data_IF_970537498355
#
_entry.id   IF_970537498355
#
_cell.length_a   1.000
_cell.length_b   1.000
_cell.length_c   1.000
_cell.angle_alpha   90.00
_cell.angle_beta   90.00
_cell.angle_gamma   90.00
#
_symmetry.space_group_name_H-M   'P 1'
#
loop_
_entity.id
_entity.type
_entity.pdbx_description
1 polymer ?
#
# COMPACT_ATOMS: atom_id res chain seq x y z
N UNK A 1 31.18 30.58 5.88
CA UNK A 1 29.86 30.89 6.47
C UNK A 1 28.80 31.61 5.87
N UNK A 2 27.74 30.47 5.56
CA UNK A 2 26.70 30.71 4.61
C UNK A 2 26.14 31.65 5.54
N UNK A 3 25.18 32.92 5.08
CA UNK A 3 24.68 33.92 5.09
C UNK A 3 23.46 33.48 5.68
N UNK A 4 22.45 34.54 6.85
CA UNK A 4 21.45 34.09 6.77
C UNK A 4 20.52 34.07 6.27
N UNK A 5 20.33 34.75 5.47
CA UNK A 5 19.74 34.90 4.02
C UNK A 5 19.85 33.60 2.80
N UNK A 6 20.71 33.33 2.59
CA UNK A 6 21.22 31.66 2.14
C UNK A 6 20.50 30.37 3.10
N UNK A 7 20.88 30.46 4.32
CA UNK A 7 19.49 29.54 5.29
C UNK A 7 18.52 29.60 4.92
N UNK A 8 17.74 30.74 4.65
CA UNK A 8 16.24 30.96 4.85
C UNK A 8 16.03 30.74 3.42
N UNK A 9 16.73 31.14 2.39
CA UNK A 9 16.24 30.45 0.92
C UNK A 9 16.49 29.08 0.74
N UNK A 10 17.29 28.27 1.13
CA UNK A 10 17.56 26.84 1.31
C UNK A 10 16.43 26.33 2.40
N UNK A 11 15.85 26.97 3.56
CA UNK A 11 14.44 26.82 4.28
C UNK A 11 13.09 26.75 3.66
N UNK A 12 13.00 27.77 2.62
CA UNK A 12 12.00 27.71 2.48
C UNK A 12 12.01 27.03 0.94
N UNK A 13 13.39 26.80 -0.02
CA UNK A 13 13.15 25.52 -0.89
C UNK A 13 12.75 24.49 -0.31
N UNK A 14 13.41 24.14 0.71
CA UNK A 14 12.80 22.49 1.59
C UNK A 14 11.54 22.58 1.34
N UNK A 15 10.89 23.52 2.35
CA UNK A 15 9.48 23.57 2.90
C UNK A 15 8.55 23.72 1.14
N UNK A 16 9.27 24.48 0.33
CA UNK A 16 8.31 24.25 -1.21
C UNK A 16 8.18 22.54 -2.00
N UNK A 17 9.52 22.01 -1.64
CA UNK A 17 9.87 20.40 -2.16
C UNK A 17 8.95 19.52 -1.34
N UNK A 18 8.93 19.69 -0.10
CA UNK A 18 7.66 19.08 0.99
C UNK A 18 6.58 19.26 0.67
N UNK A 19 5.85 20.55 0.17
CA UNK A 19 5.03 20.98 -0.04
C UNK A 19 4.63 20.22 -1.87
N UNK A 20 5.26 19.68 -2.42
CA UNK A 20 5.21 19.16 -3.67
C UNK A 20 5.41 17.93 -3.91
N UNK A 21 5.77 17.16 -2.70
CA UNK A 21 5.75 15.85 -2.33
C UNK A 21 4.84 15.61 -1.58
N UNK A 22 3.38 15.42 -2.08
CA UNK A 22 2.13 15.23 -1.91
C UNK A 22 2.47 13.75 -1.49
N UNK A 23 2.26 13.30 -0.23
CA UNK A 23 1.54 12.56 0.35
C UNK A 23 0.83 11.35 -0.49
N UNK A 24 0.95 10.41 -1.51
CA UNK A 24 -0.46 9.91 -1.48
C UNK A 24 -1.09 9.55 -0.91
N UNK A 25 -2.62 10.22 -0.65
CA UNK A 25 -3.57 10.03 0.16
C UNK A 25 -3.94 8.67 -0.14
N UNK A 26 -3.79 8.00 1.13
CA UNK A 26 -4.52 6.07 0.68
C UNK A 26 -5.51 6.18 0.25
N UNK A 27 -5.47 5.51 -0.79
CA UNK A 27 -6.91 4.86 -1.30
C UNK A 27 -8.36 4.22 -0.24
N UNK A 28 -8.03 4.73 0.91
CA UNK A 28 -9.06 4.89 1.78
C UNK A 28 -10.59 5.74 2.01
N UNK A 29 -10.94 5.72 0.12
CA UNK A 29 -11.38 6.34 -0.22
C UNK A 29 -13.30 5.74 0.75
N UNK A 30 -14.49 6.82 1.08
CA UNK A 30 -15.58 6.15 1.40
C UNK A 30 -16.32 5.61 0.21
N UNK A 31 -15.56 6.19 -0.66
CA UNK A 31 -16.12 6.03 -2.39
C UNK A 31 -15.72 5.20 -3.36
N UNK A 32 -14.55 4.75 -2.88
CA UNK A 32 -13.68 3.37 -3.64
C UNK A 32 -14.21 2.09 -4.00
N UNK A 33 -14.73 2.21 -5.51
CA UNK A 33 -15.50 0.55 -5.73
C UNK A 33 -14.50 -0.17 -5.45
N UNK A 34 -15.27 -1.43 -4.57
CA UNK A 34 -14.43 -2.58 -4.39
C UNK A 34 -14.18 -2.91 -5.78
N UNK A 35 -12.75 -3.72 -5.48
CA UNK A 35 -12.18 -4.40 -7.34
C UNK A 35 -12.92 -5.12 -7.56
N UNK A 36 -13.35 -5.61 -8.45
CA UNK A 36 -13.62 -6.85 -9.35
C UNK A 36 -12.55 -8.04 -9.49
N UNK A 37 -12.88 -9.28 -10.06
CA UNK A 37 -11.83 -10.44 -10.15
C UNK A 37 -10.61 -9.95 -11.19
N UNK A 38 -10.85 -9.19 -12.10
CA UNK A 38 -9.97 -9.24 -13.14
C UNK A 38 -9.29 -7.66 -13.11
N UNK A 39 -9.51 -6.58 -12.06
CA UNK A 39 -8.74 -6.32 -11.46
C UNK A 39 -7.36 -6.04 -11.08
N UNK A 40 -6.53 -5.32 -11.88
CA UNK A 40 -5.16 -5.88 -11.43
C UNK A 40 -4.51 -4.25 -10.04
N UNK A 41 -4.07 -4.96 -8.99
CA UNK A 41 -4.11 -4.65 -7.51
C UNK A 41 -2.50 -4.80 -7.63
N UNK A 42 -2.09 -3.77 -6.55
CA UNK A 42 -0.58 -3.39 -6.04
C UNK A 42 -0.63 -3.31 -4.84
N UNK A 43 0.23 -3.26 -3.89
CA UNK A 43 0.65 -2.71 -2.22
C UNK A 43 0.96 -1.15 -2.93
N UNK A 44 -0.15 -0.24 -2.07
CA UNK A 44 0.31 0.77 -2.32
C UNK A 44 1.46 1.46 -1.99
N UNK A 45 1.66 2.62 -2.48
CA UNK A 45 3.18 3.37 -1.97
C UNK A 45 2.67 4.29 -0.62
N UNK A 46 1.53 4.69 -0.52
CA UNK A 46 0.89 5.61 0.28
C UNK A 46 0.82 5.27 1.73
N UNK A 47 1.00 4.14 1.97
CA UNK A 47 1.53 3.55 3.49
C UNK A 47 2.69 2.89 3.76
N UNK A 48 3.67 2.99 4.22
CA UNK A 48 4.75 2.11 4.88
C UNK A 48 4.18 1.31 5.20
N UNK A 49 4.31 0.39 4.96
CA UNK A 49 3.99 -1.48 5.38
C UNK A 49 5.33 -2.78 5.20
N UNK A 50 5.12 -3.58 5.81
CA UNK A 50 6.40 -4.64 5.22
C UNK A 50 5.88 -5.85 5.92
N UNK A 51 6.30 -6.73 5.78
CA UNK A 51 5.80 -8.27 5.71
C UNK A 51 6.74 -8.80 6.75
N UNK A 52 6.35 -9.46 8.04
CA UNK A 52 7.00 -9.90 8.87
C UNK A 52 6.32 -11.58 9.36
N UNK A 53 7.39 -12.68 8.86
CA UNK A 53 7.41 -13.85 8.94
C UNK A 53 6.93 -14.51 10.34
N UNK A 54 5.67 -15.09 10.63
CA UNK A 54 5.08 -15.59 11.68
C UNK A 54 4.79 -16.73 11.53
N UNK A 55 5.03 -18.01 12.23
CA UNK A 55 4.59 -19.63 11.89
C UNK A 55 5.23 -19.92 10.77
N UNK A 56 3.88 -20.39 10.42
CA UNK A 56 3.67 -20.98 9.17
C UNK A 56 3.32 -19.40 7.49
N UNK A 57 3.08 -18.84 8.70
CA UNK A 57 2.16 -17.44 7.56
C UNK A 57 3.31 -16.50 7.93
N UNK A 58 2.61 -15.05 7.94
CA UNK A 58 3.11 -13.69 8.26
C UNK A 58 1.95 -12.65 8.82
N UNK A 59 2.33 -11.71 9.04
CA UNK A 59 1.78 -10.39 9.42
C UNK A 59 2.04 -9.44 8.17
N UNK A 60 1.09 -8.92 7.81
CA UNK A 60 1.20 -7.58 6.98
C UNK A 60 1.28 -6.17 8.09
N UNK A 61 2.29 -5.99 8.35
CA UNK A 61 2.52 -4.60 9.42
C UNK A 61 2.23 -3.22 8.75
N UNK A 62 1.71 -1.85 9.55
CA UNK A 62 1.21 -1.15 8.76
C UNK A 62 0.88 0.12 9.99
N UNK A 63 0.60 1.02 9.84
CA UNK A 63 0.28 2.30 10.83
C UNK A 63 -0.72 1.90 11.78
N UNK A 64 -1.93 0.79 11.21
CA UNK A 64 -2.61 0.15 11.97
C UNK A 64 -2.98 -1.12 12.32
N UNK A 65 -3.48 -1.65 12.94
CA UNK A 65 -3.54 -3.42 13.42
C UNK A 65 -2.89 -3.90 12.57
N UNK A 66 -1.75 -5.16 12.35
CA UNK A 66 -1.41 -5.85 12.03
C UNK A 66 -2.19 -6.90 11.37
N UNK A 67 -2.22 -6.83 10.20
CA UNK A 67 -3.04 -8.25 9.25
C UNK A 67 -2.26 -9.66 9.08
N UNK A 68 -3.06 -10.41 9.96
CA UNK A 68 -2.84 -12.19 9.60
C UNK A 68 -2.58 -12.58 8.41
N UNK A 69 -2.21 -12.94 7.87
CA UNK A 69 -1.56 -13.61 6.15
C UNK A 69 -1.34 -15.20 6.93
N UNK A 70 -1.98 -16.13 6.01
CA UNK A 70 -1.94 -17.08 5.97
C UNK A 70 -0.46 -17.51 4.76
N UNK A 71 -0.26 -18.45 4.69
CA UNK A 71 0.52 -19.03 3.72
C UNK A 71 0.18 -19.26 2.35
N UNK A 72 -0.84 -19.18 2.12
CA UNK A 72 -1.52 -18.80 0.71
C UNK A 72 -1.99 -17.31 0.69
N UNK A 73 -2.35 -16.48 2.04
CA UNK A 73 -2.71 -15.01 1.42
C UNK A 73 -0.99 -14.71 0.79
N UNK A 74 -0.14 -14.70 1.79
CA UNK A 74 1.40 -14.31 1.60
C UNK A 74 1.82 -14.37 0.08
N UNK A 75 1.73 -16.24 -0.70
CA UNK A 75 1.77 -16.19 -2.06
C UNK A 75 0.82 -15.37 -3.15
N UNK A 76 -0.40 -15.17 -2.48
CA UNK A 76 -1.11 -14.37 -3.21
C UNK A 76 -0.56 -12.75 -3.27
N UNK A 77 -0.15 -12.28 -2.22
CA UNK A 77 0.46 -11.13 -1.93
C UNK A 77 1.88 -10.81 -3.21
N UNK A 78 2.56 -11.49 -2.94
CA UNK A 78 3.74 -11.90 -3.93
C UNK A 78 3.80 -11.83 -5.48
N UNK A 79 2.40 -12.36 -5.99
CA UNK A 79 1.88 -12.52 -7.38
C UNK A 79 1.09 -11.54 -7.59
N UNK A 80 0.80 -10.88 -6.59
CA UNK A 80 -0.15 -9.40 -7.24
C UNK A 80 0.67 -8.26 -7.57
N UNK A 81 2.21 -8.52 -6.88
CA UNK A 81 3.04 -7.61 -7.03
C UNK A 81 3.45 -7.91 -8.28
N UNK A 82 3.73 -9.00 -9.20
CA UNK A 82 3.94 -10.01 -10.36
C UNK A 82 3.02 -9.46 -11.49
N UNK A 83 1.81 -8.98 -11.14
CA UNK A 83 0.74 -8.23 -11.73
C UNK A 83 -0.48 -9.04 -12.02
N UNK A 84 -0.45 -10.44 -11.10
CA UNK A 84 -1.50 -11.47 -10.95
C UNK A 84 -2.60 -10.86 -10.68
N UNK A 85 -3.99 -10.66 -11.55
CA UNK A 85 -5.22 -10.75 -10.85
C UNK A 85 -6.22 -12.00 -9.66
N UNK A 86 -6.81 -11.28 -8.96
CA UNK A 86 -7.83 -12.20 -8.08
C UNK A 86 -7.96 -13.29 -8.52
N UNK A 87 -8.75 -13.44 -9.94
CA UNK A 87 -9.32 -14.40 -10.96
C UNK A 87 -8.23 -15.42 -11.08
N UNK A 88 -7.06 -15.47 -11.44
CA UNK A 88 -5.72 -15.70 -11.65
C UNK A 88 -5.46 -16.61 -10.52
N UNK A 89 -5.34 -16.10 -9.01
CA UNK A 89 -4.67 -16.68 -7.78
C UNK A 89 -5.39 -17.75 -7.19
N UNK A 90 -6.79 -17.61 -6.78
CA UNK A 90 -7.95 -18.17 -5.98
C UNK A 90 -9.45 -18.37 -6.24
N UNK A 91 -9.50 -16.97 -6.89
CA UNK A 91 -10.83 -16.97 -7.34
C UNK A 91 -11.41 -15.96 -6.75
N UNK A 92 -12.75 -16.66 -5.91
CA UNK A 92 -13.57 -15.45 -4.93
C UNK A 92 -12.95 -15.55 -3.60
N UNK A 93 -11.81 -16.40 -2.96
CA UNK A 93 -11.47 -16.24 -1.94
C UNK A 93 -9.89 -15.65 -2.15
N UNK A 94 -9.32 -15.45 -2.96
CA UNK A 94 -8.30 -14.28 -3.48
C UNK A 94 -8.96 -12.84 -3.44
N UNK A 95 -10.41 -12.52 -4.15
CA UNK A 95 -10.90 -11.90 -4.78
C UNK A 95 -11.61 -11.03 -2.80
N UNK A 96 -12.18 -11.95 -1.98
CA UNK A 96 -12.39 -11.52 -0.81
C UNK A 96 -11.03 -11.18 0.00
N UNK A 97 -9.96 -11.61 0.18
CA UNK A 97 -8.97 -11.41 0.39
C UNK A 97 -8.11 -9.76 -0.16
N UNK A 98 -8.42 -9.53 -1.79
CA UNK A 98 -7.83 -8.65 -1.98
C UNK A 98 -8.83 -7.39 -1.67
N UNK A 99 -9.97 -7.06 -2.14
CA UNK A 99 -11.04 -6.39 -0.91
C UNK A 99 -10.75 -5.97 0.38
N UNK A 100 -10.87 -6.69 1.71
CA UNK A 100 -9.90 -6.55 2.94
C UNK A 100 -9.39 -5.83 2.92
N UNK A 101 -7.82 -6.16 2.03
CA UNK A 101 -6.80 -5.20 2.17
C UNK A 101 -7.56 -3.35 1.25
N UNK A 102 -7.71 -3.46 0.20
CA UNK A 102 -8.49 -2.29 -0.54
C UNK A 102 -9.39 -1.89 0.34
N UNK A 103 -9.98 -1.93 1.75
CA UNK A 103 -11.01 -1.46 2.81
C UNK A 103 -9.93 -0.75 3.59
N UNK A 104 -8.49 -1.31 3.94
CA UNK A 104 -7.61 -1.35 4.88
C UNK A 104 -6.45 -0.02 4.27
N UNK A 105 -6.76 0.48 2.56
CA UNK A 105 -5.86 1.29 1.89
C UNK A 105 -4.54 0.82 2.22
N UNK A 106 -4.11 -0.89 1.94
CA UNK A 106 -3.31 -1.42 1.74
C UNK A 106 -2.86 -1.83 0.51
N UNK A 107 -4.13 -2.18 -0.39
CA UNK A 107 -4.27 -2.46 -1.78
C UNK A 107 -4.36 -1.18 -2.23
N UNK A 108 -3.86 -1.02 -3.69
CA UNK A 108 -4.57 -0.30 -4.79
C UNK A 108 -5.04 -0.81 -6.38
N UNK A 109 -5.35 -0.07 -6.85
CA UNK A 109 -5.28 -0.71 -8.94
C UNK A 109 -4.33 -0.05 -9.67
N UNK A 110 -3.48 -1.23 -9.77
CA UNK A 110 -2.23 -0.93 -10.66
C UNK A 110 -2.61 0.31 -11.96
#
# INVERSE_FOLDING_TARGET
LASEEALDMVALQFLRQLSTDRMTMSGRGLVTPPPGPDDRLILTDAVHHHVVPVGEGAELRWAGPAEPLTSVELGWLERLSEGATPASLGGEAALAFCRRLVVLGLLERA
#
